data_IF_861633229644
#
_entry.id   IF_861633229644
#
_cell.length_a   1.000
_cell.length_b   1.000
_cell.length_c   1.000
_cell.angle_alpha   90.00
_cell.angle_beta   90.00
_cell.angle_gamma   90.00
#
_symmetry.space_group_name_H-M   'P 1'
#
loop_
_entity.id
_entity.type
_entity.pdbx_description
1 polymer ?
#
# COMPACT_ATOMS: atom_id res chain seq x y z
N UNK A 1 -6.71 -23.47 11.13
CA UNK A 1 -7.12 -22.30 10.38
C UNK A 1 -6.94 -20.47 11.13
N UNK A 2 -5.46 -20.80 11.96
CA UNK A 2 -5.51 -19.87 12.85
C UNK A 2 -3.64 -18.75 12.83
N UNK A 3 -2.99 -19.67 11.51
CA UNK A 3 -1.50 -18.85 11.03
C UNK A 3 -1.94 -17.83 9.25
N UNK A 4 -3.08 -17.88 8.98
CA UNK A 4 -2.80 -17.28 7.26
C UNK A 4 -3.30 -15.46 7.94
N UNK A 5 -3.75 -14.87 9.06
CA UNK A 5 -3.84 -13.86 9.15
C UNK A 5 -2.71 -13.04 9.32
N UNK A 6 -2.42 -13.43 10.60
CA UNK A 6 -0.81 -12.58 10.38
C UNK A 6 0.32 -12.33 9.37
N UNK A 7 0.17 -13.39 8.11
CA UNK A 7 1.05 -13.92 7.24
C UNK A 7 0.57 -12.60 6.35
N UNK A 8 -0.73 -12.33 6.60
CA UNK A 8 -1.40 -11.30 5.60
C UNK A 8 -0.70 -9.84 5.87
N UNK A 9 -0.52 -9.51 7.55
CA UNK A 9 0.51 -8.18 7.26
C UNK A 9 1.78 -8.38 6.88
N UNK A 10 2.00 -9.72 6.27
CA UNK A 10 3.34 -9.18 5.02
C UNK A 10 3.39 -8.11 3.85
N UNK A 11 2.35 -8.47 3.46
CA UNK A 11 1.81 -7.93 2.46
C UNK A 11 1.92 -6.10 2.95
N UNK A 12 1.57 -5.78 3.71
CA UNK A 12 1.50 -4.52 3.69
C UNK A 12 3.23 -3.73 3.90
N UNK A 13 4.09 -4.50 3.84
CA UNK A 13 5.36 -4.29 3.86
C UNK A 13 5.77 -3.67 2.20
N UNK A 14 5.30 -4.18 0.91
CA UNK A 14 5.08 -3.69 -0.53
C UNK A 14 5.02 -2.14 0.20
N UNK A 15 4.35 -1.81 1.01
CA UNK A 15 3.82 -0.19 0.96
C UNK A 15 5.45 0.68 1.29
N UNK A 16 6.58 -0.03 2.00
CA UNK A 16 8.01 0.86 1.88
C UNK A 16 8.31 1.18 0.71
N UNK A 17 7.42 0.28 -0.18
CA UNK A 17 8.76 0.95 -1.71
C UNK A 17 8.06 2.41 -2.12
N UNK A 18 6.87 2.47 -1.68
CA UNK A 18 6.63 4.35 -1.97
C UNK A 18 7.61 5.05 -1.43
N UNK A 19 8.36 5.13 -0.31
CA UNK A 19 9.15 5.46 0.34
C UNK A 19 10.25 6.23 -0.87
N UNK A 20 10.69 4.97 -1.85
CA UNK A 20 11.66 5.35 -2.88
C UNK A 20 10.93 6.70 -3.42
N UNK A 21 10.18 6.98 -3.87
CA UNK A 21 9.66 8.12 -4.19
C UNK A 21 9.88 9.51 -3.58
N UNK A 22 10.13 9.44 -2.63
CA UNK A 22 10.32 10.52 -1.56
C UNK A 22 11.99 10.88 -1.93
N UNK A 23 12.66 10.07 -2.66
CA UNK A 23 14.45 10.21 -2.83
C UNK A 23 14.00 10.23 -3.94
N UNK A 24 13.27 9.94 -5.15
CA UNK A 24 13.42 9.81 -6.72
C UNK A 24 11.44 10.28 -7.42
N UNK A 25 11.49 11.85 -6.91
CA UNK A 25 10.00 11.89 -7.41
C UNK A 25 10.05 11.83 -8.63
N UNK A 26 7.80 11.50 -8.66
CA UNK A 26 7.60 11.45 -10.08
C UNK A 26 7.53 12.60 -10.82
N UNK A 27 7.95 12.29 -12.12
CA UNK A 27 7.68 13.89 -12.67
C UNK A 27 6.35 14.49 -13.10
N UNK A 28 6.78 15.80 -12.53
CA UNK A 28 4.99 16.51 -12.18
C UNK A 28 4.08 16.31 -13.45
N UNK A 29 4.51 16.36 -14.56
CA UNK A 29 4.16 16.42 -16.20
C UNK A 29 3.10 14.89 -16.15
N UNK A 30 3.77 14.16 -15.16
CA UNK A 30 3.21 12.58 -15.30
C UNK A 30 1.60 12.59 -14.70
N UNK A 31 0.19 12.46 -15.65
CA UNK A 31 -0.66 11.74 -15.03
C UNK A 31 -1.21 10.35 -14.01
N UNK A 32 -1.89 10.73 -13.50
CA UNK A 32 -2.18 9.62 -12.57
C UNK A 32 -1.94 10.39 -11.02
N UNK A 33 -2.20 11.55 -10.64
CA UNK A 33 -1.95 11.76 -9.55
C UNK A 33 -2.73 11.55 -8.35
N UNK A 34 -3.92 11.15 -8.84
CA UNK A 34 -4.93 10.74 -7.76
C UNK A 34 -4.72 9.20 -7.63
N UNK A 35 -4.00 8.45 -8.26
CA UNK A 35 -3.83 6.94 -7.57
C UNK A 35 -2.70 7.23 -6.87
N UNK A 36 -1.63 8.35 -7.33
CA UNK A 36 -0.20 8.12 -6.10
C UNK A 36 -0.89 8.77 -4.77
N UNK A 37 -2.08 9.67 -4.87
CA UNK A 37 -2.17 10.08 -3.57
C UNK A 37 -3.08 8.94 -2.43
N UNK A 38 -3.63 7.79 -3.62
CA UNK A 38 -4.15 6.75 -2.28
C UNK A 38 -3.15 6.04 -1.69
N UNK A 39 -1.81 6.37 -2.26
CA UNK A 39 -0.76 6.27 -1.35
C UNK A 39 -0.95 6.48 0.06
N UNK A 40 -1.02 7.41 0.28
CA UNK A 40 -1.53 8.01 1.95
C UNK A 40 -2.63 7.05 2.32
N UNK A 41 -3.51 6.11 1.59
CA UNK A 41 -3.96 5.04 2.35
C UNK A 41 -3.24 4.22 3.13
N UNK A 42 -2.20 3.42 2.55
CA UNK A 42 -0.66 3.06 3.06
C UNK A 42 -0.47 3.00 4.59
N UNK A 43 -1.06 4.17 4.99
CA UNK A 43 -0.50 4.54 6.99
C UNK A 43 -1.86 3.58 7.71
N UNK A 44 -2.94 3.53 6.80
CA UNK A 44 -3.79 2.51 7.28
C UNK A 44 -3.34 1.40 7.50
N UNK A 45 -2.45 0.88 6.82
CA UNK A 45 -2.36 -0.27 7.81
C UNK A 45 -1.09 -0.55 9.20
N UNK A 46 -1.15 0.89 9.64
CA UNK A 46 -0.62 0.68 11.14
C UNK A 46 -1.95 0.23 11.84
N UNK A 47 -2.87 -0.14 11.35
CA UNK A 47 -3.96 -0.29 11.82
C UNK A 47 -3.83 -2.03 12.68
N UNK A 48 -3.09 -2.35 11.68
CA UNK A 48 -2.38 -3.60 11.83
C UNK A 48 -1.72 -4.25 13.31
N UNK A 49 -1.85 -3.08 13.50
CA UNK A 49 -0.84 -3.24 15.18
C UNK A 49 -1.93 -3.83 16.11
N UNK A 50 -3.59 -3.59 15.79
CA UNK A 50 -4.09 -4.05 16.59
C UNK A 50 -5.63 -4.75 16.18
N UNK A 51 -5.55 -4.68 14.30
CA UNK A 51 -6.54 -5.45 14.07
C UNK A 51 -5.67 -6.44 13.06
N UNK A 52 -6.17 -7.82 13.59
CA UNK A 52 -5.66 -8.83 12.58
C UNK A 52 -5.95 -8.54 11.30
N UNK A 53 -4.86 -8.83 9.96
CA UNK A 53 -5.10 -8.67 8.76
C UNK A 53 -5.06 -7.33 8.35
N UNK A 54 -5.48 -6.33 9.40
CA UNK A 54 -5.72 -5.03 8.98
C UNK A 54 -4.54 -3.97 7.74
N UNK A 55 -3.13 -4.78 8.52
CA UNK A 55 -1.68 -4.41 7.99
C UNK A 55 -1.09 -4.79 6.59
N UNK A 56 -2.15 -5.59 5.76
CA UNK A 56 -2.22 -5.97 4.42
C UNK A 56 -2.10 -4.52 3.59
N UNK A 57 -3.44 -3.41 4.00
CA UNK A 57 -3.76 -2.14 3.88
C UNK A 57 -1.99 -1.35 3.66
N UNK A 58 -1.28 -1.52 4.06
CA UNK A 58 0.24 -1.15 4.34
C UNK A 58 0.57 -0.88 2.89
N UNK A 59 0.31 -2.01 1.81
CA UNK A 59 0.64 -2.28 0.47
C UNK A 59 0.26 -0.81 0.06
N UNK A 60 -0.79 0.03 0.31
CA UNK A 60 -1.74 1.29 -0.51
C UNK A 60 -0.24 2.16 -0.89
N UNK A 61 0.75 1.84 0.19
CA UNK A 61 1.84 2.97 0.60
C UNK A 61 3.08 2.65 -1.07
N UNK A 62 2.91 1.87 -1.51
CA UNK A 62 3.20 1.95 -2.60
C UNK A 62 2.58 2.23 -4.15
N UNK A 63 1.08 2.58 -4.22
CA UNK A 63 0.73 3.27 -5.33
C UNK A 63 1.20 4.72 -5.33
N UNK A 64 2.06 5.22 -4.39
CA UNK A 64 2.74 6.61 -4.81
C UNK A 64 3.81 6.44 -6.24
N UNK A 65 3.91 5.15 -5.97
CA UNK A 65 4.86 5.00 -7.54
C UNK A 65 4.13 4.48 -8.39
N UNK A 66 2.88 4.45 -8.65
CA UNK A 66 1.86 3.73 -9.46
C UNK A 66 2.79 3.70 -11.38
N UNK A 67 2.74 4.96 -11.35
CA UNK A 67 3.43 4.96 -12.62
C UNK A 67 4.58 6.04 -13.02
N UNK A 68 5.46 5.62 -11.77
CA UNK A 68 6.78 6.43 -12.04
C UNK A 68 7.59 5.84 -13.12
N UNK A 69 8.76 7.26 -13.33
CA UNK A 69 9.41 6.79 -14.65
C UNK A 69 10.59 5.55 -14.78
N UNK A 70 10.95 5.32 -13.59
CA UNK A 70 11.60 3.73 -13.67
C UNK A 70 10.79 2.71 -13.85
N UNK A 71 10.42 1.75 -14.73
CA UNK A 71 9.77 0.57 -14.65
C UNK A 71 9.98 -0.13 -13.42
N UNK A 72 10.84 -0.24 -13.11
CA UNK A 72 11.44 -0.85 -11.61
C UNK A 72 10.06 -0.89 -10.31
N UNK A 73 10.39 0.61 -10.17
CA UNK A 73 9.48 1.46 -9.33
C UNK A 73 7.78 1.49 -9.79
N UNK A 74 7.67 1.57 -10.78
CA UNK A 74 5.76 1.37 -11.60
C UNK A 74 5.35 0.03 -11.33
N UNK A 75 6.51 -1.05 -11.12
CA UNK A 75 6.06 -2.52 -10.84
C UNK A 75 5.72 -2.42 -9.35
N UNK A 76 6.66 -2.27 -8.51
CA UNK A 76 6.30 -1.79 -6.96
C UNK A 76 5.12 -0.94 -6.72
N UNK A 77 5.05 0.15 -7.76
CA UNK A 77 3.26 0.83 -7.79
C UNK A 77 2.22 0.40 -7.73
N UNK A 78 2.41 -0.73 -8.62
CA UNK A 78 1.20 -1.43 -9.17
C UNK A 78 0.87 -2.39 -8.66
N UNK A 79 1.72 -3.39 -7.64
CA UNK A 79 1.52 -4.07 -6.17
C UNK A 79 0.72 -3.41 -4.85
N UNK A 80 0.74 -1.96 -5.35
CA UNK A 80 0.18 -1.34 -3.95
C UNK A 80 -1.43 -1.62 -3.99
N UNK A 81 -1.47 -2.28 -4.86
CA UNK A 81 -3.21 -2.39 -5.20
C UNK A 81 -3.65 -4.23 -3.95
N UNK A 82 -2.82 -4.70 -3.90
CA UNK A 82 -2.45 -5.88 -3.03
C UNK A 82 -3.19 -5.78 -1.49
N UNK A 83 -3.05 -4.17 -1.17
CA UNK A 83 -4.24 -3.60 0.08
C UNK A 83 -5.01 -3.50 0.04
N UNK A 84 -6.21 -3.84 -0.94
CA UNK A 84 -7.20 -4.25 -0.93
C UNK A 84 -7.53 -5.65 0.00
N UNK A 85 -6.58 -6.42 0.37
CA UNK A 85 -6.78 -7.67 1.28
C UNK A 85 -7.02 -6.81 2.21
N UNK A 86 -6.37 -5.98 2.92
CA UNK A 86 -7.16 -5.61 4.43
C UNK A 86 -8.41 -4.34 4.43
N UNK A 87 -8.47 -4.61 3.90
CA UNK A 87 -9.74 -3.59 3.97
C UNK A 87 -10.96 -4.23 4.27
N UNK A 88 -11.04 -5.83 4.21
CA UNK A 88 -12.75 -6.24 4.93
C UNK A 88 -12.34 -6.08 6.80
N UNK A 89 -10.51 -6.81 6.65
CA UNK A 89 -10.72 -6.76 8.68
C UNK A 89 -10.57 -5.28 8.70
N UNK A 90 -10.34 -4.31 8.18
CA UNK A 90 -10.51 -3.20 8.98
C UNK A 90 -11.68 -2.53 8.77
N UNK A 91 -12.65 -2.58 7.93
CA UNK A 91 -14.64 -2.60 7.59
C UNK A 91 -15.06 -3.50 8.80
N UNK A 92 -14.44 -4.50 8.64
CA UNK A 92 -15.28 -5.36 9.94
C UNK A 92 -14.84 -4.96 11.40
N UNK A 93 -13.70 -4.71 11.59
CA UNK A 93 -13.72 -3.69 12.79
C UNK A 93 -14.11 -2.73 13.17
N UNK A 94 -14.81 -1.94 12.25
CA UNK A 94 -15.48 -0.70 12.73
C UNK A 94 -16.86 -0.76 12.84
N UNK A 95 -17.64 -2.14 11.96
CA UNK A 95 -19.06 -2.18 12.24
C UNK A 95 -19.42 -3.19 13.88
#
# INVERSE_FOLDING_TARGET
>A
MMQVVPLLGLIGLIGLAGLAGLRKPVARERAGGGIRALGLLGLGGLAGLWIDGAGAMGAFGALGLWNHQSAALATWGRLGWAGLVGLPFAIGALL
#
